data_IF_907221229017
#
_entry.id   IF_907221229017
#
_cell.length_a   1.000
_cell.length_b   1.000
_cell.length_c   1.000
_cell.angle_alpha   90.00
_cell.angle_beta   90.00
_cell.angle_gamma   90.00
#
_symmetry.space_group_name_H-M   'P 1'
#
loop_
_entity.id
_entity.type
_entity.pdbx_description
1 polymer ?
#
# COMPACT_ATOMS: atom_id res chain seq x y z
N UNK A 1 29.27 6.70 21.85
CA UNK A 1 29.98 6.12 21.90
C UNK A 1 31.19 5.78 22.43
N UNK A 2 31.89 6.47 22.54
CA UNK A 2 33.10 7.33 23.56
C UNK A 2 34.21 6.60 22.29
N UNK A 3 34.54 6.05 21.25
CA UNK A 3 35.39 5.68 20.49
C UNK A 3 35.00 6.14 18.90
N UNK A 4 36.29 6.31 17.98
CA UNK A 4 36.56 6.80 16.78
C UNK A 4 36.66 5.23 16.33
N UNK A 5 35.30 5.53 14.56
CA UNK A 5 34.90 4.28 14.34
C UNK A 5 35.29 5.11 12.84
N UNK A 6 36.21 4.38 11.64
CA UNK A 6 36.69 4.39 10.44
C UNK A 6 35.62 4.11 9.76
N UNK A 7 34.73 2.81 9.96
CA UNK A 7 33.67 2.87 8.97
C UNK A 7 32.02 2.24 10.10
N UNK A 8 31.58 2.67 8.99
CA UNK A 8 29.66 2.27 10.03
C UNK A 8 29.96 1.17 9.96
N UNK A 9 30.13 -0.25 9.51
CA UNK A 9 30.63 -1.65 9.65
C UNK A 9 31.34 -1.90 11.25
N UNK A 10 31.74 -1.10 11.59
CA UNK A 10 32.27 -1.72 12.93
C UNK A 10 31.36 -1.55 14.24
N UNK A 11 29.76 -0.92 13.72
CA UNK A 11 29.26 -0.56 14.49
C UNK A 11 28.21 -1.79 14.48
N UNK A 12 27.42 -1.99 16.05
CA UNK A 12 26.95 -3.29 16.14
C UNK A 12 25.11 -2.44 15.55
N UNK A 13 24.62 -3.53 15.24
CA UNK A 13 22.45 -3.04 14.79
C UNK A 13 22.02 -1.79 16.22
N UNK A 14 22.73 -2.58 17.21
CA UNK A 14 22.40 -1.85 18.32
C UNK A 14 22.64 -0.09 18.51
N UNK A 15 23.67 -0.02 17.72
CA UNK A 15 24.22 1.09 17.75
C UNK A 15 24.15 2.46 16.51
N UNK A 16 23.55 1.81 15.69
CA UNK A 16 23.32 2.24 13.94
C UNK A 16 21.80 2.55 13.87
N UNK A 17 21.21 3.43 13.58
CA UNK A 17 19.50 3.85 12.94
C UNK A 17 20.11 3.56 11.56
N UNK A 18 19.48 2.42 10.69
CA UNK A 18 19.96 2.40 9.10
C UNK A 18 17.88 2.87 8.53
N UNK A 19 18.32 3.70 7.86
CA UNK A 19 17.38 4.04 7.01
C UNK A 19 17.11 4.40 5.90
N UNK A 20 16.07 4.23 4.39
CA UNK A 20 15.99 4.17 3.47
C UNK A 20 16.74 5.40 2.92
N UNK A 21 17.34 5.36 1.67
CA UNK A 21 18.06 6.89 0.99
C UNK A 21 16.85 7.98 1.60
N UNK A 22 15.81 7.93 0.82
CA UNK A 22 14.83 8.83 1.09
C UNK A 22 14.30 9.22 2.11
N UNK A 23 14.29 8.51 3.21
CA UNK A 23 13.73 8.90 4.82
C UNK A 23 15.32 9.58 5.16
N UNK A 24 16.27 9.30 4.90
CA UNK A 24 17.66 9.71 5.06
C UNK A 24 17.69 11.39 4.98
N UNK A 25 17.61 11.72 3.04
CA UNK A 25 16.92 12.77 3.06
C UNK A 25 16.29 13.75 3.75
N UNK A 26 15.04 12.96 4.01
CA UNK A 26 13.97 13.93 4.88
C UNK A 26 14.15 13.83 5.83
N UNK A 27 15.09 13.39 6.91
CA UNK A 27 15.36 13.31 8.29
C UNK A 27 16.36 14.77 8.33
N UNK A 28 17.57 14.19 7.55
CA UNK A 28 18.62 15.66 7.26
C UNK A 28 18.35 16.67 6.89
N UNK A 29 17.31 16.86 6.12
CA UNK A 29 16.90 18.58 5.65
C UNK A 29 15.93 19.15 6.23
N UNK A 30 15.52 17.95 6.93
CA UNK A 30 13.36 18.63 7.58
C UNK A 30 12.40 19.00 6.96
N UNK A 31 12.88 18.24 5.45
CA UNK A 31 11.76 18.56 4.31
C UNK A 31 10.71 17.52 4.93
N UNK A 32 9.48 17.27 4.52
CA UNK A 32 9.07 16.44 4.41
C UNK A 32 8.00 15.90 2.79
N UNK A 33 6.87 15.49 2.83
CA UNK A 33 6.74 14.34 1.87
C UNK A 33 5.67 15.12 1.14
N UNK A 34 5.31 14.72 0.03
CA UNK A 34 4.07 16.38 -0.90
C UNK A 34 4.45 17.72 -0.35
N UNK A 35 5.33 18.32 -0.62
CA UNK A 35 5.90 19.63 0.03
C UNK A 35 4.51 20.52 -1.33
N UNK A 36 4.29 21.74 -0.40
CA UNK A 36 3.17 22.39 -1.09
C UNK A 36 2.00 21.62 -2.09
N UNK A 37 2.06 20.60 -2.20
CA UNK A 37 0.80 19.76 -3.11
C UNK A 37 -0.59 19.79 -1.54
N UNK A 38 -1.31 19.35 -2.13
CA UNK A 38 -2.92 19.25 -1.56
C UNK A 38 -3.37 17.49 -1.65
N UNK A 39 -3.97 16.96 -0.99
CA UNK A 39 -3.85 15.89 -1.31
C UNK A 39 -5.06 15.24 -2.53
N UNK A 40 -5.82 16.57 -2.87
CA UNK A 40 -6.11 16.46 -4.25
C UNK A 40 -5.66 16.58 -5.26
N UNK A 41 -4.44 16.95 -5.58
CA UNK A 41 -3.51 17.66 -5.93
C UNK A 41 -2.68 16.19 -6.76
N UNK A 42 -2.80 15.08 -5.94
CA UNK A 42 -2.02 13.96 -6.38
C UNK A 42 -2.63 13.36 -7.30
N UNK A 43 -1.54 13.36 -8.00
CA UNK A 43 -2.24 12.26 -9.59
C UNK A 43 -2.46 10.70 -9.32
N UNK A 44 -3.44 10.22 -9.03
CA UNK A 44 -3.80 8.85 -8.37
C UNK A 44 -4.69 8.12 -9.53
N UNK A 45 -4.00 6.88 -9.44
CA UNK A 45 -4.71 5.54 -10.57
C UNK A 45 -4.76 4.68 -9.66
N UNK A 46 -6.62 3.79 -9.96
CA UNK A 46 -6.72 2.83 -9.59
C UNK A 46 -6.46 1.80 -10.34
N UNK A 47 -6.01 0.53 -10.13
CA UNK A 47 -6.52 -0.94 -11.03
C UNK A 47 -6.59 -2.01 -10.63
N UNK A 48 -7.57 -2.88 -11.08
CA UNK A 48 -7.75 -3.79 -10.34
C UNK A 48 -7.76 -4.95 -11.71
N UNK A 49 -7.48 -6.01 -11.14
CA UNK A 49 -6.97 -7.51 -11.90
C UNK A 49 -8.23 -8.47 -11.88
N UNK A 50 -8.39 -9.05 -13.10
CA UNK A 50 -9.63 -10.03 -13.19
C UNK A 50 -9.06 -11.21 -13.60
N UNK A 51 -9.19 -12.29 -13.46
CA UNK A 51 -8.16 -13.08 -13.28
C UNK A 51 -9.45 -14.77 -13.38
N UNK A 52 -8.93 -15.68 -13.86
CA UNK A 52 -8.90 -17.23 -14.05
C UNK A 52 -9.26 -17.67 -13.00
N UNK A 53 -8.68 -17.36 -11.72
CA UNK A 53 -9.10 -17.91 -10.70
C UNK A 53 -7.57 -17.55 -9.59
N UNK A 54 -7.26 -18.05 -8.16
CA UNK A 54 -6.70 -17.32 -7.65
C UNK A 54 -5.18 -17.59 -7.40
N UNK A 55 -4.62 -18.71 -8.20
CA UNK A 55 -3.63 -19.19 -8.18
C UNK A 55 -2.77 -18.60 -9.21
N UNK A 56 -1.88 -17.73 -8.94
CA UNK A 56 -1.27 -17.14 -9.75
C UNK A 56 -0.27 -18.03 -10.79
N UNK A 57 0.18 -19.40 -10.04
CA UNK A 57 0.87 -20.03 -10.69
C UNK A 57 0.14 -21.01 -11.70
N UNK A 58 -1.07 -21.04 -11.86
CA UNK A 58 -2.02 -21.94 -12.83
C UNK A 58 -2.70 -20.81 -13.62
N UNK A 59 -3.51 -19.73 -12.72
CA UNK A 59 -4.64 -18.62 -13.41
C UNK A 59 -3.93 -17.86 -13.59
N UNK A 60 -4.62 -17.09 -15.11
CA UNK A 60 -4.35 -15.79 -15.68
C UNK A 60 -5.20 -14.65 -15.38
N UNK A 61 -4.21 -13.74 -15.73
CA UNK A 61 -5.19 -12.27 -15.72
C UNK A 61 -5.63 -12.40 -17.08
N UNK A 62 -7.04 -11.89 -17.47
CA UNK A 62 -8.00 -11.84 -18.76
C UNK A 62 -8.18 -10.33 -18.58
N UNK A 63 -8.29 -9.31 -17.71
CA UNK A 63 -8.77 -8.16 -17.74
C UNK A 63 -7.88 -7.23 -16.79
N UNK A 64 -8.19 -6.04 -17.18
CA UNK A 64 -7.18 -4.97 -15.92
C UNK A 64 -8.17 -3.46 -16.07
N UNK A 65 -9.21 -3.21 -15.47
CA UNK A 65 -9.68 -1.92 -15.16
C UNK A 65 -8.78 -1.16 -14.21
N UNK A 66 -8.23 -0.31 -15.10
CA UNK A 66 -7.78 0.88 -14.77
C UNK A 66 -8.69 2.32 -14.60
N UNK A 67 -8.42 3.02 -13.39
CA UNK A 67 -9.26 4.31 -13.15
C UNK A 67 -8.17 5.27 -13.69
N UNK A 68 -7.98 6.24 -14.64
CA UNK A 68 -6.84 7.27 -13.95
C UNK A 68 -7.13 8.68 -13.46
N UNK A 69 -6.26 9.54 -13.12
CA UNK A 69 -6.26 10.80 -12.21
C UNK A 69 -7.68 11.28 -12.80
N UNK A 70 -7.74 11.63 -14.00
CA UNK A 70 -8.70 12.39 -14.59
C UNK A 70 -10.33 11.86 -14.19
N UNK A 71 -10.57 10.79 -13.92
CA UNK A 71 -11.49 9.57 -13.66
C UNK A 71 -11.82 9.03 -14.76
N UNK A 72 -11.14 8.98 -16.07
CA UNK A 72 -11.74 8.07 -17.08
C UNK A 72 -11.47 6.16 -16.72
N UNK A 73 -12.39 5.79 -17.03
CA UNK A 73 -11.71 4.20 -16.64
C UNK A 73 -11.49 3.27 -17.75
N UNK A 74 -10.40 3.08 -18.31
CA UNK A 74 -9.85 2.03 -19.27
C UNK A 74 -10.14 0.57 -18.99
N UNK A 75 -10.24 -0.40 -19.77
CA UNK A 75 -10.43 -1.73 -19.40
C UNK A 75 -9.70 -2.26 -20.53
N UNK A 76 -8.55 -3.32 -20.41
CA UNK A 76 -7.38 -3.71 -20.86
C UNK A 76 -7.74 -5.05 -20.58
N UNK A 77 -8.15 -5.84 -22.13
CA UNK A 77 -8.65 -6.77 -21.73
C UNK A 77 -7.23 -8.21 -22.97
N UNK A 78 -7.13 -9.22 -22.63
CA UNK A 78 -5.96 -10.11 -22.77
C UNK A 78 -7.23 -10.63 -24.22
N UNK A 79 -6.31 -9.95 -25.62
CA UNK A 79 -6.59 -10.90 -26.97
C UNK A 79 -6.45 -12.14 -27.13
N UNK A 80 -5.96 -12.99 -26.29
CA UNK A 80 -6.49 -14.97 -26.44
C UNK A 80 -6.28 -14.86 -25.05
N UNK A 81 -6.62 -16.16 -24.45
CA UNK A 81 -6.54 -16.74 -23.31
C UNK A 81 -5.59 -17.39 -23.19
N UNK A 82 -4.36 -17.10 -23.60
CA UNK A 82 -2.75 -18.19 -23.69
C UNK A 82 -1.84 -16.81 -23.01
N UNK A 83 -0.47 -17.41 -22.99
CA UNK A 83 0.41 -17.03 -22.14
C UNK A 83 1.03 -15.61 -23.11
N UNK A 84 0.93 -15.48 -24.47
CA UNK A 84 0.97 -14.40 -25.11
C UNK A 84 -0.13 -13.22 -24.87
N UNK A 85 -1.24 -13.41 -25.32
CA UNK A 85 -2.32 -12.47 -24.63
C UNK A 85 -2.09 -11.83 -23.49
N UNK A 86 -1.94 -12.66 -22.22
CA UNK A 86 -1.57 -12.32 -20.93
C UNK A 86 -0.54 -11.36 -20.77
N UNK A 87 0.45 -11.84 -21.85
CA UNK A 87 1.82 -11.11 -22.03
C UNK A 87 1.80 -9.76 -22.22
N UNK A 88 1.23 -9.90 -23.81
CA UNK A 88 0.90 -8.45 -24.24
C UNK A 88 -0.34 -7.60 -23.21
N UNK A 89 -1.34 -7.88 -22.92
CA UNK A 89 -1.89 -7.18 -21.92
C UNK A 89 -1.14 -6.95 -20.49
N UNK A 90 -0.19 -7.23 -19.69
CA UNK A 90 0.62 -7.16 -18.70
C UNK A 90 1.55 -6.17 -19.51
N UNK A 91 2.09 -5.67 -20.73
CA UNK A 91 2.57 -4.82 -21.09
C UNK A 91 1.67 -3.40 -21.40
N UNK A 92 0.95 -3.48 -21.95
CA UNK A 92 -0.39 -2.45 -22.28
C UNK A 92 -0.58 -2.10 -20.70
N UNK A 93 -0.52 -2.61 -19.44
CA UNK A 93 -0.75 -1.71 -18.46
C UNK A 93 0.61 -1.67 -18.15
N UNK A 94 1.85 -2.08 -18.15
CA UNK A 94 2.58 -1.13 -17.71
C UNK A 94 3.09 -0.21 -18.99
N UNK A 95 2.58 0.25 -19.95
CA UNK A 95 3.09 1.64 -21.01
C UNK A 95 1.64 2.56 -20.36
N UNK A 96 0.45 1.91 -20.25
CA UNK A 96 -0.55 2.51 -19.61
C UNK A 96 -0.38 3.22 -18.50
N UNK A 97 0.39 2.67 -17.14
CA UNK A 97 0.71 3.65 -15.99
C UNK A 97 1.95 4.54 -16.25
N UNK A 98 2.73 3.95 -17.28
CA UNK A 98 4.10 5.27 -17.78
C UNK A 98 3.37 6.31 -18.35
N UNK A 99 1.90 5.74 -19.55
CA UNK A 99 1.99 6.96 -20.34
C UNK A 99 0.98 8.37 -19.06
N UNK A 100 0.56 7.46 -17.74
CA UNK A 100 -0.22 8.58 -17.20
C UNK A 100 0.29 8.90 -15.78
N UNK A 101 1.26 8.55 -16.11
CA UNK A 101 2.22 9.13 -15.07
C UNK A 101 1.82 9.19 -13.63
N UNK A 102 1.13 8.26 -12.91
CA UNK A 102 0.59 8.93 -11.72
C UNK A 102 1.59 8.91 -10.64
N UNK A 103 1.36 9.72 -9.64
CA UNK A 103 1.98 10.02 -7.97
C UNK A 103 1.89 8.47 -7.60
N UNK A 104 0.69 8.17 -7.09
CA UNK A 104 -0.31 7.10 -6.33
C UNK A 104 -0.84 6.07 -7.17
N UNK A 105 -0.44 4.93 -7.09
CA UNK A 105 -0.76 3.93 -7.30
C UNK A 105 -1.77 3.02 -6.02
N UNK A 106 -3.07 2.88 -6.27
CA UNK A 106 -3.87 2.37 -5.35
C UNK A 106 -5.08 1.16 -5.51
N UNK A 107 -5.10 0.13 -4.78
CA UNK A 107 -6.40 -0.83 -4.63
C UNK A 107 -6.76 -1.38 -3.52
N UNK A 108 -7.71 -2.13 -3.21
CA UNK A 108 -8.12 -2.59 -2.01
C UNK A 108 -7.53 -4.27 -1.95
N UNK A 109 -6.71 -4.66 -1.28
CA UNK A 109 -6.01 -5.38 -1.07
C UNK A 109 -5.64 -5.79 -1.70
N UNK A 110 -4.06 -4.61 -2.57
CA UNK A 110 -3.24 -4.31 -3.32
C UNK A 110 -2.07 -5.34 -3.09
N UNK A 111 -1.48 -5.17 -1.91
CA UNK A 111 0.10 -6.02 -1.65
C UNK A 111 -0.83 -7.68 -1.31
N UNK A 112 -2.04 -7.97 -0.93
CA UNK A 112 -2.46 -9.42 -0.75
C UNK A 112 -2.89 -10.31 -1.56
N UNK A 113 -3.27 -9.70 -2.96
CA UNK A 113 -3.25 -9.79 -4.01
C UNK A 113 -2.83 -9.31 -5.62
N UNK A 114 -3.42 -8.29 -6.26
CA UNK A 114 -2.88 -7.76 -7.28
C UNK A 114 -1.40 -7.36 -7.54
N UNK A 115 -0.54 -7.23 -6.49
CA UNK A 115 0.94 -7.04 -6.72
C UNK A 115 1.66 -8.23 -6.79
N UNK A 116 1.53 -9.47 -5.66
CA UNK A 116 1.61 -10.51 -6.02
C UNK A 116 1.54 -11.49 -6.99
N UNK A 117 -0.03 -11.13 -7.14
CA UNK A 117 -0.25 -12.24 -8.79
C UNK A 117 0.13 -11.48 -10.05
N UNK A 118 0.55 -10.35 -10.06
CA UNK A 118 1.20 -9.62 -11.48
C UNK A 118 2.40 -10.05 -11.48
N UNK A 119 3.32 -9.60 -10.31
CA UNK A 119 4.09 -9.94 -10.47
C UNK A 119 4.79 -11.74 -10.24
N UNK A 120 4.18 -12.72 -9.98
CA UNK A 120 4.23 -14.14 -10.14
C UNK A 120 3.82 -14.16 -11.90
N UNK A 121 2.90 -13.47 -12.31
CA UNK A 121 2.54 -13.82 -13.71
C UNK A 121 3.80 -13.28 -14.77
N UNK A 122 4.49 -12.00 -14.66
CA UNK A 122 5.22 -11.28 -14.99
C UNK A 122 6.51 -12.13 -15.42
N UNK A 123 6.92 -12.51 -13.98
CA UNK A 123 7.93 -13.62 -14.10
C UNK A 123 7.51 -14.64 -14.73
N UNK A 124 6.92 -15.64 -14.81
CA UNK A 124 6.69 -16.50 -15.54
C UNK A 124 6.43 -15.88 -17.10
N UNK A 125 6.10 -15.32 -17.76
CA UNK A 125 5.90 -14.98 -18.76
C UNK A 125 6.88 -13.98 -19.59
N UNK A 126 8.06 -13.83 -18.41
CA UNK A 126 9.37 -12.40 -18.95
C UNK A 126 9.27 -11.27 -19.50
N UNK A 127 7.76 -10.77 -18.66
CA UNK A 127 7.35 -9.32 -18.94
C UNK A 127 8.24 -8.33 -18.07
N UNK A 128 8.91 -7.84 -18.39
CA UNK A 128 9.47 -6.69 -17.61
C UNK A 128 8.26 -5.76 -16.72
N UNK A 129 8.36 -5.41 -15.38
CA UNK A 129 7.51 -4.65 -14.60
C UNK A 129 8.07 -3.27 -14.09
N UNK A 130 7.89 -2.29 -15.38
CA UNK A 130 8.67 -0.98 -15.09
C UNK A 130 7.64 -0.05 -14.52
N UNK A 131 7.26 -0.40 -13.23
CA UNK A 131 5.97 0.55 -13.15
C UNK A 131 6.14 1.42 -12.53
N UNK A 132 7.50 1.97 -12.36
CA UNK A 132 8.54 2.90 -11.50
C UNK A 132 8.44 4.07 -12.62
N UNK A 133 9.17 5.39 -11.91
CA UNK A 133 9.54 6.63 -12.67
C UNK A 133 10.88 6.28 -13.07
N UNK A 134 11.58 5.47 -12.39
CA UNK A 134 13.03 5.34 -12.63
C UNK A 134 12.98 3.97 -12.97
N UNK A 135 13.58 4.43 -14.58
CA UNK A 135 13.90 3.25 -15.52
C UNK A 135 14.31 1.75 -14.77
N UNK A 136 14.65 1.80 -13.89
CA UNK A 136 14.51 0.21 -13.33
C UNK A 136 13.83 -1.04 -13.40
N UNK A 137 13.46 -1.97 -14.26
CA UNK A 137 12.49 -3.00 -13.34
C UNK A 137 12.81 -2.93 -11.90
N UNK A 138 12.01 -3.72 -11.35
CA UNK A 138 12.00 -3.63 -10.46
C UNK A 138 11.48 -3.60 -9.26
N UNK A 139 10.18 -3.98 -9.26
CA UNK A 139 9.55 -3.97 -7.42
C UNK A 139 10.44 -4.55 -6.48
N UNK A 140 10.49 -3.81 -5.35
CA UNK A 140 11.41 -4.00 -4.14
C UNK A 140 9.95 -4.11 -3.00
N UNK A 141 10.72 -5.22 -2.31
CA UNK A 141 10.05 -5.53 -1.02
C UNK A 141 10.75 -4.95 -0.07
N UNK A 142 9.51 -5.21 1.04
CA UNK A 142 9.93 -4.76 2.74
C UNK A 142 9.55 -5.69 3.24
N UNK A 143 9.45 -5.92 4.22
CA UNK A 143 9.33 -7.24 5.27
C UNK A 143 8.05 -5.99 5.82
N UNK A 144 6.87 -6.78 6.70
CA UNK A 144 5.98 -5.93 7.51
C UNK A 144 6.53 -5.40 8.63
N UNK A 145 6.29 -4.03 9.24
CA UNK A 145 7.43 -3.70 10.49
C UNK A 145 7.25 -4.79 11.59
N UNK A 146 7.98 -5.00 11.95
CA UNK A 146 8.04 -5.75 13.70
C UNK A 146 7.15 -4.94 14.59
N UNK A 147 6.03 -5.10 14.35
CA UNK A 147 4.83 -5.26 15.08
C UNK A 147 4.36 -6.33 16.12
N UNK A 148 4.43 -6.80 17.38
CA UNK A 148 3.64 -8.05 17.99
C UNK A 148 2.72 -9.34 17.43
N UNK A 149 2.87 -9.03 15.99
CA UNK A 149 2.64 -9.96 15.51
C UNK A 149 3.86 -11.28 15.50
N UNK A 150 3.55 -12.50 15.79
CA UNK A 150 4.36 -13.53 15.83
C UNK A 150 4.38 -14.04 14.36
N UNK A 151 5.57 -14.80 14.04
CA UNK A 151 6.18 -15.21 12.76
C UNK A 151 4.96 -15.91 11.74
N UNK A 152 4.23 -16.37 12.56
CA UNK A 152 3.35 -17.11 12.34
C UNK A 152 1.88 -16.37 11.40
N UNK A 153 2.07 -14.99 12.32
CA UNK A 153 0.44 -14.31 11.93
C UNK A 153 0.48 -14.29 10.06
N UNK A 154 -0.79 -14.50 9.78
CA UNK A 154 -0.98 -14.70 8.11
C UNK A 154 -1.23 -13.13 7.59
N UNK A 155 -1.67 -12.03 8.86
CA UNK A 155 -1.33 -10.26 8.23
C UNK A 155 -0.17 -10.28 8.05
N UNK A 156 0.96 -10.58 8.16
CA UNK A 156 2.82 -10.35 7.94
C UNK A 156 2.76 -10.20 6.27
N UNK A 157 1.22 -9.17 5.58
CA UNK A 157 2.16 -9.31 4.61
C UNK A 157 3.62 -8.23 3.89
N UNK A 158 4.33 -9.06 2.76
CA UNK A 158 5.33 -8.27 1.85
C UNK A 158 4.52 -7.22 0.94
N UNK A 159 4.97 -6.00 1.57
CA UNK A 159 4.97 -4.43 0.92
C UNK A 159 5.49 -4.39 -0.28
N UNK A 160 5.07 -4.01 -1.25
CA UNK A 160 6.06 -3.87 -2.52
C UNK A 160 5.77 -2.18 -2.67
N UNK A 161 7.15 -1.95 -3.08
CA UNK A 161 7.28 -0.52 -3.38
C UNK A 161 8.16 -0.66 -5.16
N UNK A 162 7.68 0.47 -5.39
CA UNK A 162 7.90 1.08 -6.12
C UNK A 162 9.20 2.32 -6.91
N UNK A 163 9.70 2.42 -7.14
CA UNK A 163 10.59 3.55 -7.46
C UNK A 163 9.98 4.74 -7.73
N UNK A 164 9.66 6.00 -7.40
CA UNK A 164 9.26 7.12 -7.53
C UNK A 164 7.98 7.45 -7.76
N UNK A 165 6.77 6.21 -7.19
CA UNK A 165 6.03 6.58 -6.79
C UNK A 165 5.61 5.77 -5.27
N UNK A 166 4.41 5.81 -5.15
CA UNK A 166 3.38 5.15 -3.87
C UNK A 166 2.24 4.20 -4.02
N UNK A 167 2.79 3.26 -3.27
CA UNK A 167 1.19 2.23 -3.56
C UNK A 167 1.03 2.01 -2.29
N UNK A 168 -0.66 2.21 -2.46
CA UNK A 168 -1.56 2.69 -1.20
C UNK A 168 -2.61 1.42 -1.68
N UNK A 169 -2.30 0.38 -0.03
CA UNK A 169 -3.37 -0.37 -0.19
C UNK A 169 -5.02 0.30 0.60
N UNK A 170 -6.03 0.33 0.16
CA UNK A 170 -6.98 1.27 0.67
C UNK A 170 -8.02 -0.22 1.59
N UNK A 171 -7.64 -1.01 2.25
CA UNK A 171 -7.55 -1.70 2.88
C UNK A 171 -7.29 -1.89 4.24
N UNK A 172 -5.54 -1.51 4.01
CA UNK A 172 -4.89 -0.58 5.07
C UNK A 172 -5.27 0.79 5.83
N UNK A 173 -6.27 1.62 5.21
CA UNK A 173 -6.72 3.03 5.57
C UNK A 173 -8.60 2.14 6.02
N UNK A 174 -9.17 1.26 5.87
CA UNK A 174 -10.18 0.76 6.19
C UNK A 174 -9.79 0.19 7.13
N UNK A 175 -9.24 -0.72 7.50
CA UNK A 175 -8.54 -1.31 8.88
C UNK A 175 -8.28 -0.44 9.83
N UNK A 176 -7.67 0.79 9.59
CA UNK A 176 -7.28 1.95 10.11
C UNK A 176 -8.42 2.40 11.09
N UNK A 177 -10.02 2.77 9.95
CA UNK A 177 -10.64 3.42 10.44
C UNK A 177 -11.80 2.60 11.51
N UNK A 178 -12.05 0.91 11.20
CA UNK A 178 -12.36 0.34 12.36
C UNK A 178 -12.31 -0.09 12.93
N UNK A 179 -10.76 0.12 13.86
CA UNK A 179 -9.83 0.08 14.58
C UNK A 179 -10.07 1.07 16.26
N UNK A 180 -10.92 2.49 15.41
CA UNK A 180 -11.05 3.13 16.27
C UNK A 180 -12.56 3.62 16.09
N UNK A 181 -13.41 3.31 14.66
CA UNK A 181 -15.28 3.08 15.00
C UNK A 181 -15.70 1.96 15.10
N UNK A 182 -15.64 0.66 14.63
CA UNK A 182 -15.52 -0.22 15.18
C UNK A 182 -16.92 -0.83 14.56
N UNK A 183 -17.62 0.34 13.63
CA UNK A 183 -18.64 0.31 12.92
C UNK A 183 -18.72 -0.54 11.43
N UNK A 184 -17.73 -0.95 11.35
CA UNK A 184 -17.46 -1.95 9.67
C UNK A 184 -17.87 -3.42 9.92
N UNK A 185 -18.99 -4.01 8.98
CA UNK A 185 -19.36 -5.14 9.73
C UNK A 185 -18.58 -6.40 8.45
N UNK A 186 -17.36 -5.67 8.03
CA UNK A 186 -16.29 -6.45 7.42
C UNK A 186 -15.31 -5.82 6.47
N UNK A 187 -14.54 -6.07 6.08
CA UNK A 187 -13.37 -5.70 5.83
C UNK A 187 -12.86 -5.25 3.74
N UNK A 188 -13.72 -6.48 3.29
CA UNK A 188 -13.76 -6.35 1.66
C UNK A 188 -14.76 -4.94 1.32
N UNK A 189 -13.89 -4.62 -0.04
CA UNK A 189 -14.22 -3.43 -0.96
C UNK A 189 -15.55 -3.67 -0.87
N UNK A 190 -16.63 -4.44 -1.20
CA UNK A 190 -17.98 -4.24 -1.86
C UNK A 190 -18.61 -4.01 -0.36
N UNK A 191 -18.26 -4.83 0.92
CA UNK A 191 -19.10 -4.44 2.43
C UNK A 191 -18.89 -3.00 2.50
N UNK A 192 -17.94 -2.60 2.72
CA UNK A 192 -16.98 -1.27 3.33
C UNK A 192 -17.53 -0.11 2.15
N UNK A 193 -17.34 -0.23 0.86
CA UNK A 193 -18.14 0.80 -0.49
C UNK A 193 -19.78 0.74 0.00
N UNK A 194 -20.82 -0.35 0.25
CA UNK A 194 -22.03 0.20 0.51
C UNK A 194 -21.69 0.71 1.97
N UNK A 195 -21.59 0.75 2.93
CA UNK A 195 -21.34 0.89 4.37
C UNK A 195 -21.06 2.71 4.21
N UNK A 196 -20.07 2.93 3.10
CA UNK A 196 -20.21 4.40 3.07
C UNK A 196 -20.59 4.60 2.25
N UNK A 197 -21.49 4.36 1.40
CA UNK A 197 -22.66 4.83 0.37
C UNK A 197 -21.68 5.06 -0.92
N UNK A 198 -20.51 4.10 -1.58
CA UNK A 198 -20.09 4.51 -2.40
C UNK A 198 -20.17 3.60 -3.55
N UNK A 199 -20.82 2.30 -3.18
CA UNK A 199 -21.48 1.78 -4.27
C UNK A 199 -22.67 2.39 -4.54
N UNK A 200 -23.15 2.02 -6.01
CA UNK A 200 -23.94 2.72 -6.82
C UNK A 200 -25.07 1.65 -6.87
N UNK A 201 -26.77 2.36 -7.23
CA UNK A 201 -27.39 1.13 -7.07
C UNK A 201 -27.31 0.22 -7.73
N UNK A 202 -26.89 0.44 -8.96
CA UNK A 202 -27.05 -0.38 -9.78
C UNK A 202 -26.10 -1.49 -10.05
N UNK A 203 -25.30 -1.65 -9.04
CA UNK A 203 -23.86 -2.11 -8.81
C UNK A 203 -24.08 -3.85 -9.35
N UNK A 204 -23.19 -4.17 -9.81
CA UNK A 204 -23.29 -5.44 -10.62
C UNK A 204 -22.60 -6.26 -9.57
N UNK A 205 -23.28 -7.34 -8.98
CA UNK A 205 -22.71 -8.48 -8.43
C UNK A 205 -22.20 -9.49 -9.06
N UNK A 206 -20.97 -9.96 -9.15
CA UNK A 206 -20.48 -11.43 -9.26
C UNK A 206 -19.64 -12.14 -8.42
N UNK A 207 -20.40 -13.16 -8.01
CA UNK A 207 -19.16 -13.81 -7.25
C UNK A 207 -17.60 -14.39 -7.55
N UNK A 208 -17.02 -14.44 -6.61
CA UNK A 208 -15.49 -14.18 -7.32
C UNK A 208 -15.11 -15.48 -8.17
N UNK A 209 -15.38 -16.64 -7.88
CA UNK A 209 -15.33 -17.80 -8.42
C UNK A 209 -15.89 -18.05 -9.73
N UNK A 210 -16.83 -17.29 -10.29
CA UNK A 210 -17.57 -16.84 -11.56
C UNK A 210 -17.16 -16.32 -12.72
N UNK A 211 -15.74 -15.06 -12.20
CA UNK A 211 -16.09 -13.84 -12.82
C UNK A 211 -15.66 -14.76 -14.57
N UNK A 212 -14.54 -15.11 -14.16
CA UNK A 212 -14.13 -15.91 -15.66
C UNK A 212 -15.33 -16.44 -16.51
N UNK A 213 -15.97 -17.19 -15.70
CA UNK A 213 -17.03 -18.04 -16.23
C UNK A 213 -18.55 -17.06 -16.88
N UNK A 214 -18.59 -16.16 -16.10
CA UNK A 214 -19.08 -14.58 -16.89
C UNK A 214 -18.49 -14.32 -17.75
N UNK A 215 -17.47 -14.04 -17.39
CA UNK A 215 -16.63 -13.08 -18.76
C UNK A 215 -16.86 -13.67 -20.40
N UNK A 216 -17.42 -15.26 -20.52
CA UNK A 216 -16.95 -15.67 -21.51
C UNK A 216 -18.38 -16.07 -22.09
N UNK A 217 -19.65 -15.86 -21.31
CA UNK A 217 -20.89 -15.88 -21.37
C UNK A 217 -21.49 -14.27 -21.61
N UNK A 218 -21.04 -13.66 -20.65
CA UNK A 218 -21.47 -11.84 -21.30
C UNK A 218 -20.68 -10.98 -20.58
N UNK A 219 -19.90 -11.11 -20.95
CA UNK A 219 -18.15 -9.93 -20.83
C UNK A 219 -18.75 -8.74 -20.16
N UNK A 220 -19.75 -7.80 -21.32
CA UNK A 220 -20.31 -6.37 -20.48
C UNK A 220 -20.57 -6.24 -19.38
N UNK A 221 -20.91 -7.56 -18.63
CA UNK A 221 -21.70 -7.92 -17.39
C UNK A 221 -20.21 -7.66 -16.25
N UNK A 222 -19.16 -8.77 -16.61
CA UNK A 222 -17.73 -8.08 -15.99
C UNK A 222 -16.74 -7.14 -16.12
N UNK A 223 -17.21 -6.09 -16.99
CA UNK A 223 -16.62 -5.31 -17.70
C UNK A 223 -17.07 -3.57 -16.99
N UNK A 224 -18.74 -3.81 -16.77
CA UNK A 224 -19.35 -3.19 -15.44
C UNK A 224 -19.00 -3.20 -13.91
N UNK A 225 -18.62 -4.53 -13.96
CA UNK A 225 -18.54 -5.26 -12.59
C UNK A 225 -16.90 -4.73 -12.08
N UNK A 226 -16.11 -4.76 -13.37
CA UNK A 226 -14.56 -4.26 -12.77
C UNK A 226 -14.35 -2.68 -13.04
N UNK A 227 -15.37 -2.03 -13.42
CA UNK A 227 -15.61 -0.36 -13.59
C UNK A 227 -15.75 0.17 -12.09
N UNK A 228 -17.14 -0.74 -11.48
CA UNK A 228 -17.41 -0.60 -10.45
C UNK A 228 -16.29 -0.85 -9.57
N UNK A 229 -15.68 -1.50 -9.28
CA UNK A 229 -14.85 -1.48 -8.32
C UNK A 229 -13.79 -0.93 -8.16
N UNK A 230 -12.61 -0.81 -9.36
CA UNK A 230 -11.94 1.01 -9.35
C UNK A 230 -12.75 2.24 -8.95
N UNK A 231 -13.63 2.38 -9.38
CA UNK A 231 -14.49 3.77 -8.56
C UNK A 231 -14.61 3.61 -7.28
N UNK A 232 -14.84 2.30 -6.92
CA UNK A 232 -15.21 2.25 -5.39
C UNK A 232 -13.82 2.28 -4.92
N UNK A 233 -12.79 1.96 -4.89
CA UNK A 233 -11.40 2.23 -4.72
C UNK A 233 -11.38 3.33 -4.23
N UNK A 234 -11.58 4.16 -5.89
CA UNK A 234 -11.24 5.97 -6.16
C UNK A 234 -11.75 6.90 -4.61
N UNK A 235 -13.19 6.42 -4.66
CA UNK A 235 -14.16 6.68 -3.41
C UNK A 235 -13.07 6.32 -2.07
N UNK A 236 -13.28 4.78 -1.96
CA UNK A 236 -12.24 5.10 -0.66
C UNK A 236 -11.24 6.09 -0.20
N UNK A 237 -10.29 5.67 -1.36
CA UNK A 237 -8.62 6.09 -0.94
C UNK A 237 -9.46 7.68 -1.14
N UNK A 238 -9.86 8.36 -1.32
CA UNK A 238 -10.55 9.60 -1.50
C UNK A 238 -10.80 10.11 0.28
N UNK A 239 -12.21 9.33 0.70
CA UNK A 239 -13.04 9.19 2.15
C UNK A 239 -11.66 8.72 2.94
N UNK A 240 -10.70 8.19 3.05
CA UNK A 240 -10.12 7.49 3.93
C UNK A 240 -8.25 7.70 3.56
N UNK A 241 -7.85 8.44 2.60
CA UNK A 241 -6.56 8.69 2.62
C UNK A 241 -5.99 10.29 2.85
N UNK A 242 -6.91 10.78 3.12
CA UNK A 242 -6.48 12.22 3.87
C UNK A 242 -5.31 12.08 5.15
N UNK A 243 -5.63 11.36 6.00
CA UNK A 243 -5.09 10.81 7.16
C UNK A 243 -3.72 10.89 7.45
N UNK A 244 -3.64 9.91 6.42
CA UNK A 244 -2.34 9.67 6.13
C UNK A 244 -1.43 10.77 5.00
N UNK A 245 -2.04 11.17 4.58
CA UNK A 245 -1.52 12.31 3.63
C UNK A 245 -0.89 13.31 4.92
N UNK A 246 -1.77 13.71 5.56
CA UNK A 246 -1.67 14.74 6.55
C UNK A 246 -0.25 14.63 7.49
N UNK A 247 0.05 12.81 7.81
CA UNK A 247 0.87 12.36 8.39
C UNK A 247 2.38 12.64 7.87
N UNK A 248 2.04 12.31 6.50
CA UNK A 248 3.11 12.34 5.34
C UNK A 248 4.06 13.97 5.28
N UNK A 249 2.81 15.00 5.63
CA UNK A 249 3.16 16.35 5.62
C UNK A 249 4.15 16.48 7.10
N UNK A 250 3.87 15.79 7.90
CA UNK A 250 4.17 15.92 9.14
C UNK A 250 6.15 15.41 9.65
N UNK A 251 5.81 14.27 9.14
CA UNK A 251 6.91 13.36 9.71
C UNK A 251 7.50 13.03 8.35
N UNK A 252 9.00 12.51 8.79
CA UNK A 252 10.12 12.49 7.86
C UNK A 252 10.17 11.10 7.24
N UNK A 253 8.64 10.83 6.77
CA UNK A 253 8.70 9.25 6.16
C UNK A 253 7.80 9.10 4.92
N UNK A 254 7.78 8.48 3.89
CA UNK A 254 6.89 8.04 2.79
C UNK A 254 5.66 7.93 3.01
N UNK A 255 5.15 8.35 1.96
CA UNK A 255 3.76 8.32 2.43
C UNK A 255 2.65 7.22 2.57
N UNK A 256 3.69 5.82 1.86
CA UNK A 256 3.21 4.31 1.89
C UNK A 256 3.67 3.89 3.18
N UNK A 257 4.36 4.61 3.76
CA UNK A 257 5.04 3.99 5.18
C UNK A 257 3.96 4.57 6.33
N UNK A 258 3.45 5.65 5.96
CA UNK A 258 2.57 6.58 6.72
C UNK A 258 1.49 5.73 7.11
N UNK A 259 1.07 5.48 5.34
CA UNK A 259 -0.37 4.79 5.42
C UNK A 259 -0.33 3.61 5.90
N UNK A 260 0.37 2.57 6.53
CA UNK A 260 0.85 1.35 7.03
C UNK A 260 1.18 0.96 8.26
N UNK A 261 1.45 2.30 8.64
CA UNK A 261 2.29 2.05 9.72
C UNK A 261 1.25 2.55 11.51
N UNK A 262 1.98 1.62 12.36
CA UNK A 262 1.21 2.34 13.87
C UNK A 262 1.71 3.83 13.96
N UNK A 263 1.26 4.48 15.01
CA UNK A 263 1.41 5.91 15.44
C UNK A 263 2.94 5.86 16.08
N UNK A 264 3.20 5.47 16.78
CA UNK A 264 4.45 5.27 17.32
C UNK A 264 5.12 5.11 16.60
N UNK A 265 5.87 3.85 16.09
CA UNK A 265 6.97 3.62 15.02
C UNK A 265 6.95 3.74 13.48
N UNK A 266 5.37 4.56 13.18
CA UNK A 266 5.25 5.62 11.97
C UNK A 266 5.59 6.73 11.96
N UNK A 267 5.21 7.56 13.24
CA UNK A 267 5.08 9.13 13.11
C UNK A 267 6.46 9.60 13.90
N UNK A 268 6.05 9.19 15.52
CA UNK A 268 6.53 9.53 16.38
C UNK A 268 8.26 9.41 16.16
N UNK A 269 8.19 8.18 15.99
CA UNK A 269 9.80 7.80 15.81
C UNK A 269 11.24 8.89 14.78
N UNK A 270 10.12 8.64 13.25
CA UNK A 270 11.12 9.66 12.63
C UNK A 270 11.38 11.22 13.07
N UNK A 271 9.90 11.64 13.97
CA UNK A 271 9.68 12.78 14.16
C UNK A 271 10.69 12.98 15.74
N UNK A 272 10.80 12.03 16.32
CA UNK A 272 12.04 12.02 17.30
C UNK A 272 13.64 11.64 17.02
N UNK A 273 14.09 11.09 15.79
CA UNK A 273 15.30 10.54 15.09
C UNK A 273 15.60 12.33 14.38
N UNK A 274 14.81 13.04 14.03
CA UNK A 274 14.76 14.48 12.92
C UNK A 274 15.24 15.21 14.49
N UNK A 275 14.37 15.17 15.47
CA UNK A 275 15.07 16.01 16.33
C UNK A 275 15.98 15.62 17.48
N UNK A 276 16.63 14.62 17.33
CA UNK A 276 17.64 14.26 18.40
C UNK A 276 18.98 14.81 17.31
N UNK A 277 18.86 14.32 15.78
CA UNK A 277 20.14 15.00 14.75
C UNK A 277 19.88 16.13 14.66
N UNK A 278 18.93 17.10 14.68
CA UNK A 278 18.97 18.10 15.31
C UNK A 278 20.00 19.16 16.52
N UNK A 279 19.64 18.42 17.28
CA UNK A 279 20.14 18.65 18.30
C UNK A 279 21.37 17.98 18.51
N UNK A 280 22.39 17.27 17.48
CA UNK A 280 23.59 17.00 17.54
C UNK A 280 23.67 16.33 18.93
N UNK A 281 22.76 15.21 19.20
CA UNK A 281 22.69 13.78 20.48
C UNK A 281 22.50 12.89 19.38
N UNK A 282 22.96 11.96 20.44
CA UNK A 282 22.94 9.97 20.07
C UNK A 282 21.41 9.99 20.17
N UNK A 283 20.62 9.30 19.48
CA UNK A 283 19.52 8.17 20.68
C UNK A 283 19.94 7.40 21.15
N UNK A 284 18.52 7.62 22.10
CA UNK A 284 18.70 6.22 23.17
C UNK A 284 18.88 5.12 22.41
N UNK A 285 20.02 4.20 23.36
CA UNK A 285 20.37 2.89 22.89
C UNK A 285 18.66 2.16 23.11
N UNK A 286 18.19 1.45 22.00
CA UNK A 286 17.06 0.24 22.24
C UNK A 286 17.86 -1.00 22.82
N UNK A 287 17.38 -0.64 24.57
CA UNK A 287 17.62 -1.62 25.11
C UNK A 287 16.35 -2.74 25.36
N UNK A 288 17.12 -3.89 24.81
CA UNK A 288 15.52 -4.76 24.94
C UNK A 288 15.62 -5.08 26.46
N UNK A 289 14.42 -4.73 26.66
CA UNK A 289 14.03 -5.30 28.35
C UNK A 289 13.35 -6.49 27.95
N UNK A 290 13.43 -7.37 29.18
CA UNK A 290 12.63 -9.18 29.22
C UNK A 290 11.09 -8.54 29.11
N UNK A 291 10.39 -8.87 28.77
CA UNK A 291 9.08 -9.00 28.54
C UNK A 291 8.69 -8.91 29.95
N UNK A 292 7.82 -7.88 30.53
CA UNK A 292 7.18 -7.72 32.22
C UNK A 292 5.83 -8.06 31.90
N UNK A 293 5.33 -8.83 32.81
CA UNK A 293 4.20 -9.67 32.62
C UNK A 293 3.15 -8.26 33.12
N UNK A 294 1.92 -7.66 32.64
CA UNK A 294 1.33 -6.52 33.20
C UNK A 294 0.08 -6.98 33.32
N UNK A 295 -0.79 -6.86 34.51
CA UNK A 295 -1.61 -7.15 35.17
C UNK A 295 -2.80 -6.08 34.56
N UNK A 296 -2.36 -4.86 33.96
CA UNK A 296 -3.46 -4.26 33.09
C UNK A 296 -2.97 -3.10 33.86
N UNK A 297 -3.89 -1.86 33.18
CA UNK A 297 -3.85 -0.59 33.41
C UNK A 297 -4.34 -0.52 35.05
N UNK A 298 -4.13 0.41 35.78
CA UNK A 298 -4.26 1.16 37.20
C UNK A 298 -5.05 1.73 37.26
N UNK A 299 -6.44 2.22 37.76
CA UNK A 299 -6.50 3.42 37.60
C UNK A 299 -6.95 3.87 38.96
N UNK A 300 -6.87 5.07 39.14
CA UNK A 300 -6.30 5.83 40.47
C UNK A 300 -7.83 6.80 40.74
N UNK A 301 -8.45 6.61 41.48
CA UNK A 301 -9.44 8.38 41.79
C UNK A 301 -9.06 9.19 42.94
N UNK A 302 -8.13 9.99 42.22
CA UNK A 302 -6.93 11.11 43.23
C UNK A 302 -8.58 11.46 43.94
N UNK A 303 -9.81 12.03 43.82
CA UNK A 303 -10.63 12.98 44.38
C UNK A 303 -11.90 12.51 43.56
N UNK A 304 -12.39 12.31 44.86
CA UNK A 304 -14.53 12.23 44.41
C UNK A 304 -15.00 13.37 44.65
N UNK A 305 -15.10 13.85 43.39
CA UNK A 305 -16.18 15.09 42.97
C UNK A 305 -17.58 14.99 43.35
#
# INVERSE_FOLDING_TARGET
LGRRVGHLRELGDAEVLSLPPEEQYLVATGRTYFRDLSFDQLQRLQFDLETTGLDATRDRIFMVAVRDPSGEVSLLEARSHDDAGEATLIRELVTHISRVDPDVIENHNLHGFDIPFLVQRARRLKVPLALGRIGRPGLRTRGAMRGTASDTDPTRRIRYLIPGRELIDTLDAVRRHDFSARDLPGHGLKVVARHFGLARDDRVEIRGDRIFTVYQTDPDRVRRYATSDVDEVAGLARLLGGAAFALARMAPRRYERLADAGAATGVIDPLLVRAYLRAGAALPAHASAPAIAHTGAALHLFAAG
#
